data_IF_691894510886
#
_entry.id   IF_691894510886
#
_cell.length_a   1.000
_cell.length_b   1.000
_cell.length_c   1.000
_cell.angle_alpha   90.00
_cell.angle_beta   90.00
_cell.angle_gamma   90.00
#
_symmetry.space_group_name_H-M   'P 1'
#
loop_
_entity.id
_entity.type
_entity.pdbx_description
1 polymer ?
#
# COMPACT_ATOMS: atom_id res chain seq x y z
N UNK A 1 -4.46 3.21 -22.53
CA UNK A 1 -3.50 3.66 -21.58
C UNK A 1 -2.19 3.08 -21.51
N UNK A 2 -1.35 3.70 -21.02
CA UNK A 2 0.37 2.79 -21.23
C UNK A 2 0.94 3.24 -19.88
N UNK A 3 1.25 1.98 -19.62
CA UNK A 3 2.09 1.59 -17.70
C UNK A 3 2.28 3.32 -17.15
N UNK A 4 3.35 3.86 -18.10
CA UNK A 4 3.77 5.31 -17.20
C UNK A 4 2.47 6.15 -17.39
N UNK A 5 1.68 6.28 -18.26
CA UNK A 5 0.40 6.83 -17.24
C UNK A 5 -0.24 6.82 -16.30
N UNK A 6 -0.79 5.14 -16.75
CA UNK A 6 -1.20 4.57 -15.15
C UNK A 6 -0.54 4.59 -13.76
N UNK A 7 0.62 5.10 -13.48
CA UNK A 7 1.74 4.99 -12.72
C UNK A 7 1.36 6.44 -12.36
N UNK A 8 1.95 7.37 -13.48
CA UNK A 8 1.91 8.64 -12.94
C UNK A 8 0.73 9.84 -12.91
N UNK A 9 -0.55 8.60 -13.40
CA UNK A 9 -2.03 9.51 -12.61
C UNK A 9 -2.36 8.84 -11.01
N UNK A 10 -1.59 7.99 -10.49
CA UNK A 10 -1.84 7.65 -9.40
C UNK A 10 -0.81 8.88 -8.28
N UNK A 11 0.18 8.60 -8.95
CA UNK A 11 1.48 9.44 -8.22
C UNK A 11 1.91 10.30 -9.29
N UNK A 12 1.49 11.85 -9.39
CA UNK A 12 2.03 12.71 -10.45
C UNK A 12 3.17 13.45 -9.81
N UNK A 13 3.34 13.35 -8.55
CA UNK A 13 4.55 14.16 -7.95
C UNK A 13 3.92 15.60 -7.38
N UNK A 14 4.70 16.19 -7.05
CA UNK A 14 4.14 17.77 -6.34
C UNK A 14 5.51 18.69 -6.50
N UNK A 15 6.92 18.60 -6.88
CA UNK A 15 7.92 19.39 -7.22
C UNK A 15 8.71 18.77 -6.42
N UNK A 16 8.14 18.62 -5.15
CA UNK A 16 9.06 17.74 -4.03
C UNK A 16 9.62 16.14 -4.15
N UNK A 17 8.27 15.61 -4.55
CA UNK A 17 8.64 14.35 -4.85
C UNK A 17 8.49 14.07 -6.43
N UNK A 18 9.12 13.12 -6.83
CA UNK A 18 9.04 12.56 -8.41
C UNK A 18 8.09 12.29 -8.78
N UNK A 19 7.62 12.43 -10.20
CA UNK A 19 6.21 11.11 -10.47
C UNK A 19 7.07 10.15 -10.68
N UNK A 20 5.66 9.08 -10.35
CA UNK A 20 6.06 7.78 -10.40
C UNK A 20 6.70 6.79 -11.58
N UNK A 21 6.56 7.57 -12.71
CA UNK A 21 7.24 7.09 -14.16
C UNK A 21 8.88 7.39 -13.80
N UNK A 22 9.09 8.85 -13.26
CA UNK A 22 10.50 9.20 -13.36
C UNK A 22 11.36 8.40 -12.66
N UNK A 23 10.73 8.05 -11.13
CA UNK A 23 11.41 6.92 -10.60
C UNK A 23 11.70 5.56 -10.55
N UNK A 24 10.81 4.93 -11.84
CA UNK A 24 10.94 3.92 -12.68
C UNK A 24 9.60 2.99 -12.09
N UNK A 25 8.91 3.03 -11.47
CA UNK A 25 8.10 2.32 -11.01
C UNK A 25 7.01 1.59 -11.56
N UNK A 26 7.00 1.89 -13.36
CA UNK A 26 6.06 1.28 -14.18
C UNK A 26 6.90 0.34 -14.96
N UNK A 27 8.35 0.10 -14.43
CA UNK A 27 9.35 -0.94 -15.04
C UNK A 27 9.21 -2.31 -13.62
N UNK A 28 8.32 -1.97 -12.79
CA UNK A 28 8.33 -3.06 -11.81
C UNK A 28 6.97 -3.66 -11.88
N UNK A 29 6.05 -2.98 -11.96
CA UNK A 29 4.55 -2.88 -12.19
C UNK A 29 4.02 -4.59 -11.92
N UNK A 30 4.21 -4.67 -13.16
CA UNK A 30 3.73 -6.56 -14.63
C UNK A 30 4.71 -7.56 -13.69
N UNK A 31 5.96 -7.20 -12.71
CA UNK A 31 6.68 -7.96 -11.79
C UNK A 31 6.13 -8.55 -10.99
N UNK A 32 5.73 -7.57 -9.84
CA UNK A 32 4.91 -7.77 -8.87
C UNK A 32 3.43 -7.91 -8.65
N UNK A 33 3.11 -7.72 -9.88
CA UNK A 33 1.76 -8.32 -9.96
C UNK A 33 2.00 -9.61 -10.20
N UNK A 34 3.12 -10.29 -11.47
CA UNK A 34 3.04 -11.74 -11.68
C UNK A 34 3.31 -12.30 -10.50
N UNK A 35 4.35 -11.72 -9.26
CA UNK A 35 4.53 -12.37 -7.84
C UNK A 35 3.27 -12.71 -7.08
N UNK A 36 2.25 -11.16 -7.14
CA UNK A 36 1.38 -11.47 -6.27
C UNK A 36 -0.01 -12.17 -6.73
N UNK A 37 -0.14 -12.17 -7.77
CA UNK A 37 -1.45 -13.09 -8.47
C UNK A 37 -1.13 -14.20 -9.25
N UNK A 38 0.36 -14.33 -10.09
CA UNK A 38 0.29 -14.83 -11.18
C UNK A 38 0.00 -13.93 -12.76
N UNK A 39 0.33 -14.87 -13.81
CA UNK A 39 0.14 -14.10 -15.41
C UNK A 39 -1.34 -13.57 -15.14
N UNK A 40 -2.05 -14.27 -15.06
CA UNK A 40 -3.40 -13.99 -14.81
C UNK A 40 -4.12 -12.70 -14.08
N UNK A 41 -3.36 -12.23 -13.18
CA UNK A 41 -3.36 -10.90 -12.42
C UNK A 41 -2.82 -9.93 -13.61
N UNK A 42 -1.55 -9.82 -14.47
CA UNK A 42 -0.87 -9.39 -15.39
C UNK A 42 -2.00 -9.10 -16.58
N UNK A 43 -2.71 -10.23 -17.09
CA UNK A 43 -3.53 -10.49 -18.23
C UNK A 43 -4.88 -9.13 -17.98
N UNK A 44 -5.29 -9.54 -16.93
CA UNK A 44 -6.75 -8.78 -16.00
C UNK A 44 -6.24 -7.66 -16.45
N UNK A 45 -4.74 -6.57 -15.95
CA UNK A 45 -4.40 -5.68 -15.91
C UNK A 45 -4.59 -5.08 -17.40
N UNK A 46 -3.77 -6.09 -18.62
CA UNK A 46 -3.65 -5.27 -20.02
C UNK A 46 -5.03 -5.60 -20.25
N UNK A 47 -5.82 -5.99 -20.00
CA UNK A 47 -7.58 -6.16 -20.45
C UNK A 47 -8.04 -4.59 -20.15
N UNK A 48 -8.08 -4.65 -18.71
CA UNK A 48 -8.36 -3.46 -18.08
C UNK A 48 -8.07 -1.78 -18.52
N UNK A 49 -6.50 -1.81 -18.98
CA UNK A 49 -5.73 -0.64 -19.13
C UNK A 49 -5.94 -0.66 -21.04
N UNK A 50 -6.55 -1.31 -21.70
CA UNK A 50 -7.14 -1.25 -22.99
C UNK A 50 -7.99 -0.57 -23.32
N UNK A 51 -8.94 -0.21 -22.43
CA UNK A 51 -10.53 0.39 -22.52
C UNK A 51 -10.81 1.41 -21.30
N UNK A 52 -10.13 1.34 -20.30
CA UNK A 52 -10.29 1.96 -18.93
C UNK A 52 -9.05 3.29 -18.65
N UNK A 53 -9.65 4.02 -18.25
CA UNK A 53 -8.67 4.93 -17.37
C UNK A 53 -8.45 4.19 -16.38
N UNK A 54 -7.70 5.53 -15.17
CA UNK A 54 -7.52 4.94 -13.81
C UNK A 54 -8.88 5.02 -13.23
N UNK A 55 -9.83 5.95 -13.40
CA UNK A 55 -11.03 5.87 -12.79
C UNK A 55 -12.01 4.65 -13.00
N UNK A 56 -11.75 4.28 -14.26
CA UNK A 56 -12.53 3.39 -14.61
C UNK A 56 -12.20 2.11 -14.40
N UNK A 57 -10.96 2.31 -14.00
CA UNK A 57 -10.56 0.33 -13.51
C UNK A 57 -10.75 0.62 -12.06
N UNK A 58 -10.70 1.80 -10.98
CA UNK A 58 -11.55 1.66 -10.21
C UNK A 58 -12.43 1.41 -9.84
N UNK A 59 -13.27 1.87 -10.46
CA UNK A 59 -14.93 2.18 -11.03
C UNK A 59 -15.42 0.16 -11.24
N UNK A 60 -14.66 0.01 -11.82
CA UNK A 60 -15.72 -1.28 -12.50
C UNK A 60 -14.37 -2.86 -12.07
N UNK A 61 -13.27 -2.46 -11.71
CA UNK A 61 -12.51 -3.38 -11.48
C UNK A 61 -11.57 -2.99 -9.65
N UNK A 62 -12.87 -2.74 -8.55
CA UNK A 62 -12.00 -2.34 -7.32
C UNK A 62 -10.70 -3.29 -6.79
N UNK A 63 -11.28 -4.68 -6.63
CA UNK A 63 -9.71 -5.73 -6.58
C UNK A 63 -8.97 -5.34 -6.80
N UNK A 64 -8.62 -5.36 -8.17
CA UNK A 64 -7.61 -5.24 -9.15
C UNK A 64 -6.89 -3.94 -9.08
N UNK A 65 -7.67 -2.74 -8.81
CA UNK A 65 -7.57 -1.13 -8.31
C UNK A 65 -6.83 -1.70 -7.10
N UNK A 66 -7.37 -1.84 -6.16
CA UNK A 66 -6.34 -2.21 -4.82
C UNK A 66 -5.05 -2.64 -5.11
N UNK A 67 -5.42 -3.98 -5.57
CA UNK A 67 -3.62 -4.40 -6.01
C UNK A 67 -2.73 -3.86 -6.44
N UNK A 68 -3.15 -2.77 -8.00
CA UNK A 68 -2.38 -1.99 -8.82
C UNK A 68 -1.46 -0.71 -7.69
N UNK A 69 -2.31 -0.45 -6.71
CA UNK A 69 -2.30 0.68 -6.03
C UNK A 69 -1.70 0.40 -5.01
N UNK A 70 -1.64 -0.86 -4.26
CA UNK A 70 -0.81 -1.16 -3.16
C UNK A 70 0.92 -1.57 -3.86
N UNK A 71 0.61 -1.93 -5.19
CA UNK A 71 2.21 -2.41 -5.75
C UNK A 71 2.89 -1.22 -6.45
N UNK A 72 1.66 -0.22 -6.89
CA UNK A 72 2.43 0.98 -7.20
C UNK A 72 3.19 1.93 -6.23
N UNK A 73 2.52 2.24 -5.02
CA UNK A 73 2.64 2.51 -3.69
C UNK A 73 3.63 2.22 -2.95
N UNK A 74 3.65 0.86 -2.70
CA UNK A 74 4.83 0.19 -2.20
C UNK A 74 6.43 0.32 -3.05
N UNK A 75 6.11 0.14 -4.09
CA UNK A 75 7.11 0.27 -5.14
C UNK A 75 7.75 1.52 -5.35
N UNK A 76 7.02 2.92 -5.24
CA UNK A 76 7.70 4.35 -5.10
C UNK A 76 8.32 4.60 -3.66
N UNK A 77 7.67 4.15 -2.85
CA UNK A 77 7.98 4.46 -1.72
C UNK A 77 9.57 3.78 -1.32
N UNK A 78 9.60 2.17 -2.00
CA UNK A 78 11.08 1.66 -1.97
C UNK A 78 11.93 2.28 -3.10
N UNK A 79 12.07 3.16 -3.78
CA UNK A 79 13.18 3.80 -4.96
C UNK A 79 13.78 4.79 -4.03
N UNK A 80 15.21 4.46 -4.08
CA UNK A 80 16.20 5.53 -3.53
C UNK A 80 15.97 7.20 -3.72
N UNK A 81 15.48 7.83 -4.61
CA UNK A 81 15.30 8.73 -4.92
C UNK A 81 14.17 9.39 -3.91
N UNK A 82 13.44 9.08 -3.75
CA UNK A 82 11.94 9.60 -3.31
C UNK A 82 12.27 8.82 -1.76
N UNK A 83 13.11 7.85 -1.46
CA UNK A 83 13.37 7.69 0.35
C UNK A 83 14.71 8.90 0.61
N UNK A 84 15.44 9.59 -0.06
CA UNK A 84 16.21 10.70 -0.20
C UNK A 84 15.50 12.17 0.18
N UNK A 85 14.22 11.88 -0.59
CA UNK A 85 13.33 12.99 -0.48
C UNK A 85 12.71 13.14 0.73
N UNK A 86 12.44 11.92 1.05
CA UNK A 86 11.52 11.93 3.14
C UNK A 86 12.40 12.16 4.12
N UNK A 87 14.44 11.94 3.74
CA UNK A 87 15.10 11.87 4.51
C UNK A 87 15.53 13.62 4.40
N UNK A 88 15.20 14.17 3.30
CA UNK A 88 15.64 15.67 3.14
C UNK A 88 14.03 16.73 4.41
N UNK A 89 13.29 15.87 4.55
CA UNK A 89 12.12 16.39 5.51
C UNK A 89 12.55 16.04 6.70
N UNK A 90 13.68 15.58 7.36
CA UNK A 90 14.02 15.32 8.63
C UNK A 90 13.47 14.17 9.33
N UNK A 91 13.07 13.60 8.43
CA UNK A 91 12.49 11.78 8.66
C UNK A 91 14.06 10.85 9.04
N UNK A 92 13.84 9.87 9.89
CA UNK A 92 14.74 8.79 9.74
C UNK A 92 14.04 7.65 8.68
N UNK A 93 14.55 7.68 7.54
CA UNK A 93 13.96 6.69 6.68
C UNK A 93 15.01 5.61 5.88
N UNK A 94 14.73 4.46 6.62
CA UNK A 94 15.87 3.64 5.87
C UNK A 94 14.96 2.07 4.77
N UNK A 95 16.18 2.13 4.14
CA UNK A 95 15.84 1.46 2.83
C UNK A 95 15.57 0.36 2.89
N UNK A 96 15.69 -0.45 3.96
CA UNK A 96 15.78 -1.91 4.32
C UNK A 96 15.32 -1.88 5.51
N UNK A 97 14.48 -2.97 6.04
CA UNK A 97 14.24 -3.16 7.35
C UNK A 97 15.65 -3.62 7.72
N UNK A 98 15.69 -2.89 8.51
CA UNK A 98 16.95 -2.63 9.73
C UNK A 98 17.09 -4.18 10.12
N UNK A 99 18.22 -5.08 10.34
CA UNK A 99 18.11 -6.28 11.07
C UNK A 99 17.22 -6.41 12.62
N UNK A 100 17.17 -4.75 13.43
CA UNK A 100 16.91 -4.48 14.08
C UNK A 100 15.51 -3.23 14.45
N UNK A 101 15.30 -3.76 13.03
CA UNK A 101 14.28 -2.04 13.18
C UNK A 101 14.83 -0.69 13.26
N UNK A 102 13.84 0.01 13.35
CA UNK A 102 14.05 1.05 13.95
C UNK A 102 14.30 1.52 15.44
N UNK A 103 15.82 2.31 15.91
CA UNK A 103 16.02 2.32 17.18
C UNK A 103 14.37 3.08 17.88
N UNK A 104 13.54 2.42 18.52
CA UNK A 104 12.37 2.67 19.08
C UNK A 104 13.34 2.63 20.51
N UNK A 105 13.08 4.14 21.54
CA UNK A 105 13.14 3.81 22.82
C UNK A 105 12.56 3.38 23.52
N UNK A 106 12.43 2.99 24.88
CA UNK A 106 11.70 2.70 25.95
C UNK A 106 10.52 3.30 25.70
N UNK A 107 9.13 2.96 25.75
CA UNK A 107 7.52 3.52 25.98
C UNK A 107 7.75 4.38 27.39
N UNK A 108 7.78 5.77 27.57
CA UNK A 108 7.89 6.90 28.27
C UNK A 108 6.56 7.31 28.52
N UNK A 109 5.99 7.46 29.39
CA UNK A 109 4.90 7.99 29.98
C UNK A 109 4.44 9.25 28.81
N UNK A 110 5.24 9.99 28.57
CA UNK A 110 5.28 10.96 27.15
C UNK A 110 4.41 10.35 25.81
N UNK A 111 4.53 8.87 25.85
CA UNK A 111 4.11 8.49 24.76
C UNK A 111 2.66 8.08 24.37
N UNK A 112 2.31 8.49 26.11
CA UNK A 112 0.72 7.60 26.28
C UNK A 112 -0.37 8.29 26.04
N UNK A 113 -1.38 7.70 25.25
CA UNK A 113 -2.43 8.26 24.30
C UNK A 113 -2.86 9.67 25.28
N UNK A 114 -3.26 10.48 24.47
CA UNK A 114 -3.90 11.66 25.76
C UNK A 114 -5.35 11.62 25.68
N UNK A 115 -5.84 11.04 24.64
CA UNK A 115 -6.99 11.47 23.97
C UNK A 115 -8.35 10.38 25.04
N UNK A 116 -7.52 9.01 25.48
CA UNK A 116 -8.32 8.56 26.27
C UNK A 116 -9.18 7.15 25.12
N UNK A 117 -8.47 7.20 24.29
CA UNK A 117 -9.49 6.34 23.51
C UNK A 117 -8.63 4.64 23.29
N UNK A 118 -9.41 4.03 23.58
CA UNK A 118 -9.10 2.42 23.35
C UNK A 118 -8.23 2.26 25.42
N UNK A 119 -8.89 1.06 25.63
CA UNK A 119 -8.49 0.67 26.92
C UNK A 119 -7.54 -0.59 27.14
N UNK A 120 -6.18 -0.73 27.82
CA UNK A 120 -5.39 -2.15 27.92
C UNK A 120 -6.06 -3.02 28.53
N UNK A 121 -5.70 -4.01 27.20
CA UNK A 121 -6.66 -5.40 28.07
C UNK A 121 -5.17 -6.06 28.12
N UNK A 122 -4.75 -6.61 29.20
CA UNK A 122 -3.67 -8.10 29.37
C UNK A 122 -3.95 -9.06 28.74
N UNK A 123 -3.06 -9.16 28.08
CA UNK A 123 -2.74 -10.34 27.13
C UNK A 123 -3.43 -11.49 27.54
N UNK A 124 -3.83 -12.10 28.54
CA UNK A 124 -3.98 -12.89 29.23
C UNK A 124 -6.00 -13.05 29.33
N UNK A 125 -6.97 -11.40 29.51
CA UNK A 125 -8.04 -11.40 29.21
C UNK A 125 -8.11 -10.95 27.77
N UNK A 126 -7.42 -11.20 27.12
CA UNK A 126 -7.98 -11.13 25.44
C UNK A 126 -8.73 -12.15 24.97
N UNK A 127 -9.93 -12.19 25.12
CA UNK A 127 -11.00 -13.00 24.53
C UNK A 127 -11.03 -13.34 23.35
N UNK A 128 -11.77 -14.29 22.60
CA UNK A 128 -12.11 -14.36 20.93
C UNK A 128 -13.49 -13.16 21.34
N UNK A 129 -13.35 -12.43 20.21
CA UNK A 129 -14.73 -11.68 19.65
C UNK A 129 -15.73 -13.04 19.79
N UNK A 130 -16.52 -12.98 20.27
CA UNK A 130 -18.29 -13.73 18.82
C UNK A 130 -18.43 -13.26 18.21
N UNK A 131 -18.30 -14.09 17.14
CA UNK A 131 -18.83 -13.67 15.68
C UNK A 131 -20.27 -13.65 14.96
N UNK A 132 -20.72 -14.91 16.33
CA UNK A 132 -22.45 -15.14 15.60
C UNK A 132 -23.58 -14.53 15.11
N UNK A 133 -23.00 -13.21 15.95
CA UNK A 133 -23.84 -11.83 14.92
C UNK A 133 -23.79 -11.14 13.95
N UNK A 134 -22.84 -11.80 13.10
CA UNK A 134 -21.46 -11.52 11.84
C UNK A 134 -22.10 -12.18 10.31
N UNK A 135 -23.46 -13.49 10.55
CA UNK A 135 -23.76 -14.05 9.95
C UNK A 135 -24.28 -13.51 8.16
N UNK A 136 -24.16 -12.11 8.61
CA UNK A 136 -24.72 -11.46 7.63
C UNK A 136 -23.72 -10.66 6.50
N UNK A 137 -22.59 -11.01 6.89
CA UNK A 137 -20.98 -10.57 6.08
C UNK A 137 -21.11 -11.79 5.26
N UNK A 138 -21.68 -13.24 5.51
CA UNK A 138 -20.68 -14.13 4.80
C UNK A 138 -21.65 -14.56 3.35
N UNK A 139 -21.72 -13.84 2.29
CA UNK A 139 -21.62 -13.79 1.13
C UNK A 139 -21.78 -16.03 0.49
N UNK A 140 -23.10 -16.22 0.43
CA UNK A 140 -23.16 -17.38 -0.10
C UNK A 140 -22.00 -18.35 -1.25
N UNK A 141 -21.04 -18.68 -0.54
CA UNK A 141 -20.50 -19.90 -0.80
C UNK A 141 -21.73 -21.15 -1.06
N UNK A 142 -22.32 -20.82 -2.30
CA UNK A 142 -23.11 -22.58 -2.70
C UNK A 142 -22.35 -22.44 -4.47
#
# INVERSE_FOLDING_TARGET
>A
MRTFELVDAMLPGDGQFPPASHVGVHGHLRGRLRQLGGDALVERLDEAMRDLDVAGIEREHPDLFARIRAVVFITYYEMPEVQEVIRALGFRYNATPLPRGYPMGRFAEADRPTHGRGHYVATGDVRRVDLSGLDFLGGKNG
#
